data_IF_361316307675
#
_entry.id   IF_361316307675
#
_cell.length_a   1.000
_cell.length_b   1.000
_cell.length_c   1.000
_cell.angle_alpha   90.00
_cell.angle_beta   90.00
_cell.angle_gamma   90.00
#
_symmetry.space_group_name_H-M   'P 1'
#
loop_
_entity.id
_entity.type
_entity.pdbx_description
1 polymer ?
#
# COMPACT_ATOMS: atom_id res chain seq x y z
N UNK A 1 -24.30 13.66 9.53
CA UNK A 1 -23.09 12.48 9.78
C UNK A 1 -23.31 11.25 9.13
N UNK A 2 -23.16 10.18 8.36
CA UNK A 2 -23.22 9.11 8.50
C UNK A 2 -22.18 8.39 9.41
N UNK A 3 -22.76 7.31 10.63
CA UNK A 3 -21.89 6.51 11.30
C UNK A 3 -20.85 5.77 10.60
N UNK A 4 -19.95 5.50 11.67
CA UNK A 4 -18.93 4.28 10.72
C UNK A 4 -19.18 2.46 10.20
N UNK A 5 -20.44 2.13 10.43
CA UNK A 5 -21.23 1.03 10.03
C UNK A 5 -22.31 1.74 8.68
N UNK A 6 -22.54 2.68 8.86
CA UNK A 6 -23.28 3.36 7.53
C UNK A 6 -22.18 3.52 6.03
N UNK A 7 -21.37 4.29 6.70
CA UNK A 7 -20.07 4.70 5.89
C UNK A 7 -19.48 3.52 5.04
N UNK A 8 -19.58 2.20 6.12
CA UNK A 8 -18.86 0.95 5.31
C UNK A 8 -19.89 0.44 4.56
N UNK A 9 -20.95 0.39 4.81
CA UNK A 9 -22.05 -0.35 4.20
C UNK A 9 -22.18 0.23 2.84
N UNK A 10 -21.85 1.69 3.05
CA UNK A 10 -22.38 2.09 1.35
C UNK A 10 -21.28 2.26 0.43
N UNK A 11 -19.87 2.05 1.41
CA UNK A 11 -18.54 1.76 0.31
C UNK A 11 -18.53 0.36 0.02
N UNK A 12 -18.97 -0.52 0.83
CA UNK A 12 -19.52 -1.95 0.60
C UNK A 12 -19.86 -2.77 -0.79
N UNK A 13 -19.79 -1.92 -2.15
CA UNK A 13 -20.49 -2.34 -3.38
C UNK A 13 -19.32 -1.93 -4.17
N UNK A 14 -18.97 -2.96 -5.21
CA UNK A 14 -18.32 -2.94 -6.00
C UNK A 14 -18.96 -1.94 -7.30
N UNK A 15 -19.38 -1.55 -7.64
CA UNK A 15 -19.71 -0.68 -8.80
C UNK A 15 -19.16 0.63 -7.87
N UNK A 16 -19.62 1.44 -6.34
CA UNK A 16 -19.06 2.58 -6.17
C UNK A 16 -17.88 2.05 -5.98
N UNK A 17 -16.75 1.00 -5.66
CA UNK A 17 -15.35 0.76 -5.82
C UNK A 17 -15.10 1.31 -6.76
N UNK A 18 -15.80 0.94 -8.04
CA UNK A 18 -15.10 1.11 -9.44
C UNK A 18 -15.11 2.87 -9.76
N UNK A 19 -16.03 3.55 -9.31
CA UNK A 19 -16.41 5.16 -9.63
C UNK A 19 -15.22 5.49 -8.68
N UNK A 20 -14.83 5.16 -7.37
CA UNK A 20 -13.86 5.88 -6.78
C UNK A 20 -12.53 5.31 -7.17
N UNK A 21 -12.40 4.40 -7.98
CA UNK A 21 -10.72 3.69 -8.82
C UNK A 21 -10.53 4.82 -9.53
N UNK A 22 -11.97 4.73 -10.26
CA UNK A 22 -11.83 5.75 -11.66
C UNK A 22 -11.33 7.17 -11.48
N UNK A 23 -11.51 7.43 -10.26
CA UNK A 23 -11.15 9.58 -9.98
C UNK A 23 -9.51 9.04 -9.32
N UNK A 24 -9.11 8.02 -8.65
CA UNK A 24 -8.28 7.45 -8.23
C UNK A 24 -6.17 8.07 -9.20
N UNK A 25 -6.06 8.86 -8.64
CA UNK A 25 -4.51 9.38 -9.38
C UNK A 25 -5.41 10.86 -10.19
N UNK A 26 -6.35 10.96 -9.92
CA UNK A 26 -6.80 12.36 -11.36
C UNK A 26 -6.69 13.28 -10.64
N UNK A 27 -5.83 14.49 -11.59
CA UNK A 27 -5.57 15.70 -10.86
C UNK A 27 -6.77 16.77 -11.18
N UNK A 28 -7.28 16.80 -12.19
CA UNK A 28 -8.76 17.04 -12.84
C UNK A 28 -9.57 16.33 -12.61
N UNK A 29 -11.16 17.32 -12.10
CA UNK A 29 -12.43 16.49 -12.65
C UNK A 29 -12.54 15.51 -13.72
N UNK A 30 -13.34 14.56 -13.97
CA UNK A 30 -13.24 13.67 -14.89
C UNK A 30 -14.65 13.40 -15.83
N UNK A 31 -15.02 13.86 -16.69
CA UNK A 31 -16.30 14.03 -17.14
C UNK A 31 -17.35 12.55 -16.90
N UNK A 32 -18.50 13.31 -17.01
CA UNK A 32 -19.31 12.13 -16.51
C UNK A 32 -19.02 10.99 -17.44
N UNK A 33 -19.01 11.10 -18.86
CA UNK A 33 -19.04 10.18 -20.07
C UNK A 33 -17.58 8.95 -19.37
N UNK A 34 -16.21 9.87 -19.37
CA UNK A 34 -15.44 9.39 -18.94
C UNK A 34 -15.12 8.40 -18.09
N UNK A 35 -16.08 9.11 -16.85
CA UNK A 35 -15.99 8.53 -15.55
C UNK A 35 -16.88 6.60 -15.58
N UNK A 36 -18.03 7.57 -16.55
CA UNK A 36 -18.58 6.24 -16.80
C UNK A 36 -18.19 4.65 -17.35
N UNK A 37 -17.13 5.12 -18.58
CA UNK A 37 -16.87 4.11 -19.21
C UNK A 37 -14.96 3.81 -18.39
N UNK A 38 -14.45 4.52 -17.62
CA UNK A 38 -13.54 4.24 -16.75
C UNK A 38 -14.09 3.26 -15.88
N UNK A 39 -15.27 3.63 -15.04
CA UNK A 39 -15.70 2.72 -13.92
C UNK A 39 -16.42 1.25 -14.29
N UNK A 40 -16.51 1.16 -15.81
CA UNK A 40 -17.28 0.07 -16.26
C UNK A 40 -18.63 -0.50 -16.37
N UNK A 41 -19.49 0.75 -16.27
CA UNK A 41 -20.59 0.21 -16.17
C UNK A 41 -21.62 0.97 -17.37
N UNK A 42 -21.99 -0.25 -18.05
CA UNK A 42 -23.01 0.32 -19.31
C UNK A 42 -24.80 1.05 -19.02
N UNK A 43 -24.90 0.79 -17.86
CA UNK A 43 -26.47 0.99 -17.28
C UNK A 43 -26.28 3.11 -17.10
N UNK A 44 -26.80 3.23 -17.75
CA UNK A 44 -26.72 5.40 -17.06
C UNK A 44 -27.54 5.27 -15.89
N UNK A 45 -28.35 4.57 -15.71
CA UNK A 45 -29.52 4.60 -14.50
C UNK A 45 -28.72 3.71 -13.54
N UNK A 46 -28.19 3.18 -13.17
CA UNK A 46 -27.53 2.46 -12.53
C UNK A 46 -26.16 3.20 -11.88
N UNK A 47 -25.40 3.97 -12.91
CA UNK A 47 -24.23 4.38 -12.78
C UNK A 47 -24.69 5.90 -12.16
N UNK A 48 -25.92 6.48 -12.36
CA UNK A 48 -25.87 7.70 -11.85
C UNK A 48 -26.62 7.12 -10.29
N UNK A 49 -27.33 6.30 -10.19
CA UNK A 49 -27.86 5.39 -8.90
C UNK A 49 -26.19 5.56 -7.73
N UNK A 50 -25.51 4.73 -8.01
CA UNK A 50 -23.99 4.84 -7.30
C UNK A 50 -23.44 6.06 -6.96
N UNK A 51 -23.30 7.05 -8.53
CA UNK A 51 -22.94 8.12 -8.09
C UNK A 51 -23.43 9.03 -7.18
N UNK A 52 -24.84 9.11 -7.25
CA UNK A 52 -25.56 9.88 -6.03
C UNK A 52 -25.40 9.57 -4.90
N UNK A 53 -25.01 8.02 -4.54
CA UNK A 53 -24.90 7.69 -3.44
C UNK A 53 -23.36 8.17 -2.55
N UNK A 54 -22.69 8.11 -3.68
CA UNK A 54 -21.01 8.68 -3.21
C UNK A 54 -21.04 10.35 -3.17
N UNK A 55 -22.01 10.97 -3.85
CA UNK A 55 -21.94 12.45 -3.87
C UNK A 55 -22.37 12.86 -2.37
N UNK A 56 -21.38 14.15 -2.69
CA UNK A 56 -21.81 14.94 -1.37
C UNK A 56 -20.21 14.77 -0.84
N UNK A 57 -20.29 13.19 -0.22
CA UNK A 57 -19.49 12.89 1.18
C UNK A 57 -17.97 12.71 0.39
N UNK A 58 -17.91 11.30 -0.39
CA UNK A 58 -17.17 11.15 -1.21
C UNK A 58 -16.52 11.59 -2.89
N UNK A 59 -17.79 12.01 -3.09
CA UNK A 59 -17.01 12.42 -4.53
C UNK A 59 -17.88 13.68 -4.39
N UNK A 60 -17.85 15.00 -5.04
CA UNK A 60 -18.49 15.99 -5.28
C UNK A 60 -18.12 16.29 -7.10
N UNK A 61 -19.08 17.10 -7.75
CA UNK A 61 -19.47 17.31 -8.73
C UNK A 61 -18.47 19.02 -8.87
N UNK A 62 -17.76 19.14 -9.99
CA UNK A 62 -17.02 20.04 -10.09
C UNK A 62 -17.52 21.03 -11.92
N UNK A 63 -17.17 21.93 -11.87
CA UNK A 63 -17.52 22.67 -13.33
C UNK A 63 -17.80 21.21 -14.54
N UNK A 64 -16.61 20.31 -14.63
CA UNK A 64 -15.99 19.75 -15.69
C UNK A 64 -16.05 18.35 -15.55
N UNK A 65 -16.45 18.55 -14.17
CA UNK A 65 -16.74 16.63 -13.97
C UNK A 65 -16.99 17.00 -12.53
N UNK A 66 -16.11 15.19 -12.04
CA UNK A 66 -16.38 14.84 -10.90
C UNK A 66 -15.29 14.36 -10.27
N UNK A 67 -14.83 14.72 -9.04
CA UNK A 67 -13.14 14.70 -8.24
C UNK A 67 -13.76 14.05 -6.94
N UNK A 68 -12.96 13.39 -6.36
CA UNK A 68 -12.62 13.02 -5.04
C UNK A 68 -12.56 14.12 -4.20
N UNK A 69 -13.91 14.11 -3.27
CA UNK A 69 -13.77 14.93 -1.89
C UNK A 69 -12.15 14.18 -0.92
N UNK A 70 -11.80 14.72 0.28
CA UNK A 70 -11.10 14.58 1.39
C UNK A 70 -11.56 13.05 1.74
N UNK A 71 -12.40 12.83 2.03
CA UNK A 71 -12.78 11.41 2.39
C UNK A 71 -12.76 10.59 1.70
N UNK A 72 -13.06 10.82 0.32
CA UNK A 72 -12.65 9.64 -0.63
C UNK A 72 -11.27 9.68 -0.83
N UNK A 73 -10.67 10.59 -0.99
CA UNK A 73 -9.32 10.35 -1.00
C UNK A 73 -8.31 9.32 -0.13
N UNK A 74 -9.20 9.52 1.03
CA UNK A 74 -8.45 8.81 2.26
C UNK A 74 -9.27 7.61 2.36
N UNK A 75 -10.41 7.10 1.98
CA UNK A 75 -10.93 5.63 1.54
C UNK A 75 -10.30 4.78 0.16
N UNK A 76 -10.37 5.38 -0.66
CA UNK A 76 -9.53 4.79 -1.62
C UNK A 76 -8.21 4.77 -1.76
N UNK A 77 -7.53 5.50 -0.98
CA UNK A 77 -5.48 5.76 -0.57
C UNK A 77 -5.58 4.46 0.54
N UNK A 78 -6.38 3.88 1.29
CA UNK A 78 -6.25 3.07 2.38
C UNK A 78 -6.30 1.54 1.71
N UNK A 79 -7.96 1.95 0.30
CA UNK A 79 -8.43 0.57 -0.42
C UNK A 79 -6.92 0.06 -1.03
N UNK A 80 -6.33 1.11 -1.55
CA UNK A 80 -5.24 0.91 -3.06
C UNK A 80 -4.05 0.75 -2.24
N UNK A 81 -3.23 1.40 -0.70
CA UNK A 81 -2.61 1.19 0.55
C UNK A 81 -2.45 -0.41 0.23
N UNK A 82 -3.34 -0.98 0.78
CA UNK A 82 -3.76 -2.62 1.10
C UNK A 82 -4.07 -2.72 2.65
N UNK A 83 -3.91 -1.74 3.08
CA UNK A 83 -4.51 -1.26 4.77
C UNK A 83 -5.34 -2.15 5.04
N UNK A 84 -6.25 -2.71 4.44
CA UNK A 84 -7.88 -3.46 4.57
C UNK A 84 -7.43 -4.88 4.46
N UNK A 85 -6.64 -5.57 3.87
CA UNK A 85 -6.07 -6.63 3.52
C UNK A 85 -5.14 -7.58 4.29
N UNK A 86 -5.60 -8.58 4.44
CA UNK A 86 -4.36 -9.96 5.17
C UNK A 86 -3.72 -10.38 3.53
N UNK A 87 -2.32 -10.55 3.78
CA UNK A 87 -1.33 -10.56 2.35
C UNK A 87 -0.94 -11.92 2.92
N UNK A 88 -0.87 -12.74 1.63
CA UNK A 88 -0.05 -13.96 1.80
C UNK A 88 0.71 -13.59 2.17
N UNK A 89 1.94 -14.43 3.16
CA UNK A 89 3.86 -15.02 3.01
C UNK A 89 4.18 -14.70 2.04
N UNK A 90 5.02 -13.97 1.38
CA UNK A 90 6.28 -14.27 0.53
C UNK A 90 6.89 -15.73 0.72
N UNK A 91 7.35 -16.67 -0.08
CA UNK A 91 8.31 -17.46 0.60
C UNK A 91 9.79 -16.98 -0.10
N UNK A 92 10.90 -17.10 0.37
CA UNK A 92 12.11 -16.86 -0.04
C UNK A 92 12.18 -16.62 -1.30
N UNK A 93 12.62 -15.84 -1.74
CA UNK A 93 12.89 -15.75 -3.29
C UNK A 93 14.83 -14.53 -3.20
N UNK A 94 15.43 -15.44 -3.98
CA UNK A 94 17.05 -14.30 -4.22
C UNK A 94 16.83 -13.18 -4.85
N UNK A 95 17.34 -12.57 -4.22
CA UNK A 95 17.92 -10.56 -4.44
C UNK A 95 18.96 -10.36 -5.30
N UNK A 96 19.02 -9.77 -5.94
CA UNK A 96 20.33 -9.21 -6.72
C UNK A 96 21.63 -8.53 -6.07
N UNK A 97 21.46 -8.50 -4.67
CA UNK A 97 22.08 -7.82 -3.88
C UNK A 97 22.59 -8.85 -2.96
N UNK A 98 24.14 -8.65 -2.75
CA UNK A 98 25.26 -9.32 -1.74
C UNK A 98 25.22 -9.61 -0.75
N UNK A 99 25.54 -10.25 0.30
CA UNK A 99 25.27 -9.94 1.87
C UNK A 99 26.48 -9.59 2.00
N UNK A 100 26.39 -8.00 2.88
CA UNK A 100 27.47 -7.39 3.33
C UNK A 100 27.73 -8.06 3.68
N UNK A 101 28.12 -9.14 4.81
CA UNK A 101 28.99 -9.65 5.27
C UNK A 101 29.87 -10.51 4.92
N UNK A 102 29.61 -11.47 4.42
CA UNK A 102 30.01 -12.29 3.46
C UNK A 102 30.03 -12.47 1.85
N UNK A 103 29.47 -11.54 0.97
CA UNK A 103 29.36 -11.79 -0.19
C UNK A 103 28.39 -12.47 -0.96
N UNK A 104 28.06 -13.44 -0.28
CA UNK A 104 26.90 -14.47 -0.45
C UNK A 104 25.85 -13.99 -1.20
N UNK A 105 24.85 -14.70 -1.79
CA UNK A 105 23.47 -14.39 -2.59
C UNK A 105 22.42 -14.10 -1.00
N UNK A 106 21.70 -13.55 -1.68
CA UNK A 106 20.29 -13.47 -0.36
C UNK A 106 18.87 -13.69 -0.40
N UNK A 107 18.41 -13.85 0.17
CA UNK A 107 16.50 -14.26 0.48
C UNK A 107 16.13 -13.54 0.94
N UNK A 108 14.43 -13.07 0.42
CA UNK A 108 13.49 -12.29 0.72
C UNK A 108 12.37 -13.20 1.13
N UNK A 109 12.25 -13.47 2.01
CA UNK A 109 10.67 -13.45 2.85
C UNK A 109 9.85 -12.51 3.21
N UNK A 110 8.57 -12.54 2.92
CA UNK A 110 7.80 -11.55 3.65
C UNK A 110 6.33 -12.56 4.99
N UNK A 111 6.36 -11.12 5.59
CA UNK A 111 5.21 -11.88 6.06
C UNK A 111 4.54 -10.65 7.25
N UNK A 112 3.26 -10.42 6.43
CA UNK A 112 2.24 -9.04 6.70
C UNK A 112 3.35 -8.16 6.10
N UNK A 113 3.37 -6.89 6.46
CA UNK A 113 4.13 -5.15 6.44
C UNK A 113 5.67 -5.86 6.31
N UNK A 114 6.28 -6.63 6.92
CA UNK A 114 7.80 -6.55 6.92
C UNK A 114 8.44 -7.83 6.08
N UNK A 115 9.10 -7.14 5.19
CA UNK A 115 10.24 -8.15 4.53
C UNK A 115 11.30 -8.61 5.86
N UNK A 116 12.00 -9.58 5.27
CA UNK A 116 13.03 -10.31 6.29
C UNK A 116 13.99 -10.82 5.44
N UNK A 117 15.52 -10.08 4.86
CA UNK A 117 16.50 -10.60 3.91
C UNK A 117 17.21 -11.50 4.92
N UNK A 118 17.66 -12.66 4.71
CA UNK A 118 18.41 -13.79 5.09
C UNK A 118 19.50 -13.97 4.36
N UNK A 119 20.86 -14.21 4.59
CA UNK A 119 21.90 -14.86 4.22
C UNK A 119 21.75 -16.28 4.67
N UNK A 120 22.04 -17.41 3.81
CA UNK A 120 22.31 -18.84 3.83
C UNK A 120 23.60 -19.30 4.49
N UNK A 121 24.59 -18.43 4.34
CA UNK A 121 26.12 -18.74 4.64
C UNK A 121 26.65 -18.13 5.30
N UNK A 122 25.71 -17.19 6.25
CA UNK A 122 26.62 -16.99 7.49
C UNK A 122 25.38 -16.19 8.20
N UNK A 123 26.13 -16.19 9.71
CA UNK A 123 24.93 -15.75 10.67
C UNK A 123 24.08 -14.33 10.76
N UNK A 124 24.71 -13.90 9.38
CA UNK A 124 23.83 -12.38 9.64
C UNK A 124 24.19 -11.30 9.96
N UNK A 125 23.62 -10.12 9.64
CA UNK A 125 23.80 -9.08 10.61
C UNK A 125 22.97 -8.96 11.92
N UNK A 126 22.15 -9.38 12.33
CA UNK A 126 21.17 -9.39 13.15
C UNK A 126 22.06 -10.33 14.00
N UNK A 127 23.00 -10.33 14.48
CA UNK A 127 23.21 -11.23 16.00
C UNK A 127 21.84 -10.10 17.29
N UNK A 128 21.59 -11.05 18.09
CA UNK A 128 21.11 -10.94 19.52
C UNK A 128 21.22 -9.90 20.16
N UNK A 129 21.95 -8.85 19.60
CA UNK A 129 22.50 -7.13 20.15
C UNK A 129 22.64 -6.12 19.47
N UNK A 130 22.47 -4.71 19.27
CA UNK A 130 22.05 -3.84 20.19
C UNK A 130 21.39 -2.85 19.37
N UNK A 131 20.62 -2.49 19.64
CA UNK A 131 19.87 -0.92 19.27
C UNK A 131 18.10 -1.29 19.25
N UNK A 132 17.93 -1.14 20.70
CA UNK A 132 16.39 -0.73 21.16
C UNK A 132 16.28 -1.31 22.33
N UNK A 133 15.41 -0.67 23.27
CA UNK A 133 14.77 -1.03 24.91
C UNK A 133 13.64 -2.15 24.84
N UNK A 134 13.42 -2.87 23.86
CA UNK A 134 12.20 -3.91 23.73
C UNK A 134 12.82 -5.69 23.78
N UNK A 135 12.26 -6.01 24.38
CA UNK A 135 11.98 -7.68 23.92
C UNK A 135 12.54 -8.30 22.62
N UNK A 136 14.02 -8.58 22.54
CA UNK A 136 14.00 -9.43 20.93
C UNK A 136 13.12 -9.86 20.00
N UNK A 137 12.22 -10.10 19.77
CA UNK A 137 11.64 -11.52 19.11
C UNK A 137 13.19 -11.74 18.48
N UNK A 138 12.87 -13.39 18.84
CA UNK A 138 14.49 -13.97 18.15
C UNK A 138 14.64 -13.93 16.65
N UNK A 139 15.19 -13.73 15.99
CA UNK A 139 15.16 -13.63 14.86
C UNK A 139 16.19 -15.21 14.02
N UNK A 140 15.70 -15.52 12.98
CA UNK A 140 16.59 -16.71 12.29
C UNK A 140 17.98 -16.43 12.41
N UNK A 141 18.82 -16.92 12.26
CA UNK A 141 19.91 -16.87 12.02
C UNK A 141 20.13 -16.88 10.25
N UNK A 142 21.41 -16.21 10.01
CA UNK A 142 21.59 -15.15 8.65
C UNK A 142 20.93 -13.92 8.48
N UNK A 143 19.94 -13.72 9.22
CA UNK A 143 19.11 -12.17 8.88
C UNK A 143 20.35 -10.91 9.08
N UNK A 144 19.93 -10.73 7.80
CA UNK A 144 20.71 -9.33 6.79
C UNK A 144 19.78 -8.36 7.55
N UNK A 145 18.33 -8.54 7.45
CA UNK A 145 17.48 -7.20 7.53
C UNK A 145 16.04 -7.64 7.91
N UNK A 146 15.72 -6.79 8.53
CA UNK A 146 13.86 -6.75 8.71
C UNK A 146 13.41 -5.07 8.00
N UNK A 147 12.92 -5.06 7.33
CA UNK A 147 12.18 -3.68 6.79
C UNK A 147 10.57 -3.93 6.75
N UNK A 148 10.08 -2.75 7.50
CA UNK A 148 8.66 -2.38 7.11
C UNK A 148 8.46 -2.02 5.69
N UNK A 149 7.67 -2.39 5.01
CA UNK A 149 7.08 -1.77 3.43
C UNK A 149 5.68 -1.84 3.51
N UNK A 150 5.09 -0.75 2.86
CA UNK A 150 3.84 -0.21 2.73
C UNK A 150 3.36 -1.49 1.59
N UNK A 151 1.83 -2.41 2.08
CA UNK A 151 1.51 -2.88 0.72
C UNK A 151 1.96 -3.15 -0.66
N UNK A 152 1.49 -1.64 -0.93
CA UNK A 152 1.70 -1.04 -2.41
C UNK A 152 3.47 -1.39 -2.60
N UNK A 153 4.07 -1.19 -1.81
CA UNK A 153 5.33 -1.45 -1.86
C UNK A 153 5.57 -3.25 -2.63
N UNK A 154 5.23 -3.73 -2.84
CA UNK A 154 4.95 -4.97 -3.53
C UNK A 154 4.51 -5.45 -4.96
N UNK A 155 3.31 -4.69 -5.19
CA UNK A 155 2.72 -4.55 -6.48
C UNK A 155 3.61 -4.17 -7.86
N UNK A 156 3.65 -5.13 -8.62
CA UNK A 156 4.34 -5.76 -9.63
C UNK A 156 5.81 -5.35 -9.66
N UNK A 157 6.06 -5.94 -8.68
CA UNK A 157 7.49 -5.76 -8.59
C UNK A 157 8.59 -6.72 -8.31
N UNK A 158 9.78 -7.59 -8.72
CA UNK A 158 10.33 -8.58 -8.49
C UNK A 158 11.10 -8.16 -6.49
N UNK A 159 11.67 -9.33 -6.36
CA UNK A 159 11.99 -9.40 -5.03
C UNK A 159 13.30 -8.53 -4.76
N UNK A 160 13.69 -7.89 -5.47
CA UNK A 160 15.06 -7.13 -5.61
C UNK A 160 14.33 -6.20 -5.80
N UNK A 161 13.31 -5.78 -6.19
CA UNK A 161 12.35 -4.47 -6.19
C UNK A 161 12.19 -3.94 -5.32
N UNK A 162 11.42 -5.01 -4.47
CA UNK A 162 11.02 -4.79 -3.20
C UNK A 162 11.53 -4.71 -2.42
N UNK A 163 12.60 -5.21 -2.24
CA UNK A 163 13.83 -5.09 -1.12
C UNK A 163 14.34 -3.50 -1.67
N UNK A 164 14.45 -2.76 -2.68
CA UNK A 164 14.90 -1.78 -2.91
C UNK A 164 14.08 -0.95 -2.32
N UNK A 165 12.39 -0.68 -3.05
CA UNK A 165 11.47 -0.13 -2.57
C UNK A 165 11.18 0.03 -0.85
N UNK A 166 11.43 -1.35 -0.03
CA UNK A 166 11.73 -0.85 1.17
C UNK A 166 12.80 -0.16 2.18
N UNK A 167 13.90 -0.27 1.27
CA UNK A 167 14.97 0.50 2.15
C UNK A 167 14.95 2.58 1.02
N UNK A 168 14.26 2.21 0.12
CA UNK A 168 13.95 3.65 -0.09
C UNK A 168 12.90 4.09 0.71
N UNK A 169 12.00 3.62 1.58
CA UNK A 169 10.94 3.82 2.08
C UNK A 169 11.54 4.03 3.47
N UNK A 170 12.47 3.61 3.92
CA UNK A 170 13.15 3.82 5.09
C UNK A 170 13.56 4.95 5.09
N UNK A 171 14.72 4.88 4.44
CA UNK A 171 15.48 6.14 4.25
C UNK A 171 14.85 7.57 3.66
N UNK A 172 13.44 7.82 3.25
CA UNK A 172 12.57 8.93 2.89
C UNK A 172 11.90 9.15 4.16
N UNK A 173 11.66 8.09 5.12
CA UNK A 173 10.55 8.18 6.51
C UNK A 173 11.94 8.87 7.37
N UNK A 174 12.72 8.21 7.48
CA UNK A 174 14.26 8.46 8.30
C UNK A 174 14.33 10.11 7.86
N UNK A 175 14.45 10.83 6.76
CA UNK A 175 14.76 11.93 6.63
C UNK A 175 13.50 12.90 6.95
N UNK A 176 12.34 12.36 6.66
CA UNK A 176 11.09 13.39 6.94
C UNK A 176 11.09 13.06 8.39
N UNK A 177 11.61 12.24 9.27
CA UNK A 177 11.48 12.64 10.75
C UNK A 177 12.69 13.05 11.49
N UNK A 178 13.78 13.34 10.57
CA UNK A 178 14.70 14.43 10.94
C UNK A 178 14.29 15.82 10.71
N UNK A 179 13.68 15.72 9.56
CA UNK A 179 13.32 16.92 9.51
C UNK A 179 11.85 17.73 10.77
N UNK A 180 11.13 16.52 10.93
CA UNK A 180 10.42 16.75 12.25
C UNK A 180 9.14 16.76 11.79
N UNK A 181 8.80 16.00 10.22
CA UNK A 181 7.66 16.33 9.76
C UNK A 181 7.45 14.18 9.94
N UNK A 182 6.49 14.37 10.70
CA UNK A 182 5.39 13.09 10.95
C UNK A 182 4.87 11.93 9.89
#
# INVERSE_FOLDING_TARGET
MNGPSEAFGLLANGQRMAIMEALWGRREPVPFKALKAAAGVEDSGRFNYHLGKLGGTYVRKADDGYELTRPGRRVITAVRGGDLLDRPDVGPAEVDWPCPRCGADLELGSSGDVIRVLCNECPGLFRGGSLGRRPRREHPGGTVSILPIPPVGFENRSPTEVLEAAVRWILHRATMQSDGVC
#
